data_IF_166167267533
#
_entry.id   IF_166167267533
#
_cell.length_a   1.000
_cell.length_b   1.000
_cell.length_c   1.000
_cell.angle_alpha   90.00
_cell.angle_beta   90.00
_cell.angle_gamma   90.00
#
_symmetry.space_group_name_H-M   'P 1'
#
loop_
_entity.id
_entity.type
_entity.pdbx_description
1 polymer ?
#
# COMPACT_ATOMS: atom_id res chain seq x y z
N UNK A 1 -32.00 18.12 84.78
CA UNK A 1 -30.77 17.87 85.44
C UNK A 1 -29.66 18.10 84.60
N UNK A 2 -29.02 18.91 84.73
CA UNK A 2 -27.63 19.46 85.02
C UNK A 2 -26.83 19.23 84.08
N UNK A 3 -25.57 19.82 83.72
CA UNK A 3 -25.65 20.94 83.96
C UNK A 3 -24.20 21.59 83.05
N UNK A 4 -24.20 22.78 82.40
CA UNK A 4 -23.27 23.61 82.53
C UNK A 4 -21.39 23.41 82.38
N UNK A 5 -21.12 23.90 81.86
CA UNK A 5 -19.95 24.76 82.03
C UNK A 5 -19.45 25.40 80.74
N UNK A 6 -19.39 26.52 80.16
CA UNK A 6 -18.97 28.09 80.56
C UNK A 6 -17.55 28.16 80.56
N UNK A 7 -17.05 29.18 79.62
CA UNK A 7 -15.96 30.08 79.49
C UNK A 7 -16.11 30.99 78.84
N UNK A 8 -16.47 32.41 79.61
CA UNK A 8 -15.99 33.59 79.00
C UNK A 8 -14.58 33.97 79.54
N UNK A 9 -14.41 35.17 78.53
CA UNK A 9 -14.21 36.62 78.10
C UNK A 9 -13.45 37.39 77.98
N UNK A 10 -13.97 38.89 76.67
CA UNK A 10 -13.33 40.13 77.13
C UNK A 10 -13.74 40.65 76.35
N UNK A 11 -14.47 42.00 76.10
CA UNK A 11 -14.89 43.08 75.76
C UNK A 11 -13.83 43.95 75.78
N UNK A 12 -13.47 45.27 75.24
CA UNK A 12 -14.12 46.80 75.70
C UNK A 12 -13.40 47.44 73.67
N UNK A 13 -14.19 48.64 74.18
CA UNK A 13 -15.20 48.88 73.36
C UNK A 13 -14.80 50.47 72.47
N UNK A 14 -15.88 50.90 71.79
CA UNK A 14 -16.61 52.34 71.35
C UNK A 14 -16.04 53.10 70.18
N UNK A 15 -16.45 53.92 69.41
CA UNK A 15 -16.96 54.82 69.62
C UNK A 15 -17.79 55.27 68.41
N UNK A 16 -18.68 56.46 68.35
CA UNK A 16 -19.81 56.90 67.10
C UNK A 16 -19.29 57.68 66.06
N UNK A 17 -20.25 57.98 64.73
CA UNK A 17 -20.31 59.35 64.28
C UNK A 17 -21.50 59.21 63.21
N UNK A 18 -22.47 59.63 63.41
CA UNK A 18 -23.51 59.86 62.53
C UNK A 18 -23.20 61.54 61.58
N UNK A 19 -23.92 61.33 60.64
CA UNK A 19 -24.40 62.83 59.56
C UNK A 19 -25.18 62.48 58.32
N UNK A 20 -26.21 63.50 58.18
CA UNK A 20 -27.16 62.98 57.13
C UNK A 20 -26.86 64.00 55.87
N UNK A 21 -28.01 63.85 55.06
CA UNK A 21 -28.92 64.62 53.76
C UNK A 21 -27.44 65.05 53.08
N UNK A 22 -27.70 65.14 51.59
CA UNK A 22 -29.24 66.38 51.17
C UNK A 22 -29.01 65.65 49.59
N UNK A 23 -30.16 65.43 49.12
CA UNK A 23 -30.41 65.40 47.44
C UNK A 23 -30.52 67.08 46.44
N UNK A 24 -29.69 66.27 45.64
CA UNK A 24 -29.84 67.72 44.65
C UNK A 24 -30.31 66.71 43.07
N UNK A 25 -30.99 67.61 42.37
CA UNK A 25 -31.60 66.92 41.22
C UNK A 25 -30.77 67.51 39.97
N UNK A 26 -29.90 67.01 39.15
CA UNK A 26 -29.51 67.49 38.03
C UNK A 26 -30.03 67.13 36.77
N UNK A 27 -30.25 67.98 35.76
CA UNK A 27 -30.83 67.72 34.55
C UNK A 27 -30.84 67.21 33.53
N UNK A 28 -31.62 66.62 33.13
CA UNK A 28 -31.13 65.44 31.71
C UNK A 28 -30.92 65.94 30.71
N UNK A 29 -29.61 65.96 29.72
CA UNK A 29 -29.64 66.27 28.36
C UNK A 29 -29.17 64.56 27.58
N UNK A 30 -30.03 64.76 26.68
CA UNK A 30 -29.40 63.48 25.99
C UNK A 30 -28.18 63.78 25.52
N UNK A 31 -27.25 62.22 25.71
CA UNK A 31 -25.78 62.57 24.66
C UNK A 31 -25.88 62.57 23.37
N UNK A 32 -24.81 62.96 23.03
CA UNK A 32 -24.68 63.35 21.14
C UNK A 32 -24.97 61.76 20.23
N UNK A 33 -25.25 62.09 19.64
CA UNK A 33 -25.30 60.85 18.76
C UNK A 33 -23.80 60.29 18.55
N UNK A 34 -22.42 61.20 18.33
CA UNK A 34 -21.55 61.09 18.39
C UNK A 34 -21.08 60.05 19.28
N UNK A 35 -21.18 60.55 20.46
CA UNK A 35 -21.00 59.20 21.86
C UNK A 35 -21.77 58.64 22.00
N UNK A 36 -22.85 58.56 21.78
CA UNK A 36 -23.84 56.80 21.62
C UNK A 36 -22.81 55.89 20.46
N UNK A 37 -22.73 56.74 19.35
CA UNK A 37 -22.14 55.66 18.21
C UNK A 37 -20.45 54.91 19.02
N UNK A 38 -19.67 55.70 19.54
CA UNK A 38 -18.60 55.63 20.42
C UNK A 38 -18.36 54.40 21.27
N UNK A 39 -19.66 54.56 22.24
CA UNK A 39 -20.10 53.77 23.12
C UNK A 39 -20.30 52.34 22.54
N UNK A 40 -21.49 52.18 21.33
CA UNK A 40 -21.50 51.09 20.41
C UNK A 40 -20.33 50.31 19.84
N UNK A 41 -19.40 51.14 19.22
CA UNK A 41 -18.35 50.56 18.52
C UNK A 41 -17.44 49.99 19.80
N UNK A 42 -17.38 50.80 20.84
CA UNK A 42 -16.30 50.09 22.06
C UNK A 42 -17.12 48.77 22.58
N UNK A 43 -18.54 48.71 22.48
CA UNK A 43 -19.22 47.67 22.91
C UNK A 43 -18.94 46.29 21.94
N UNK A 44 -18.97 47.28 20.52
CA UNK A 44 -18.63 45.85 19.44
C UNK A 44 -17.23 45.12 19.47
N UNK A 45 -16.76 46.45 19.71
CA UNK A 45 -15.27 46.11 20.06
C UNK A 45 -14.83 45.33 20.67
N UNK A 46 -15.22 45.00 22.15
CA UNK A 46 -15.17 43.94 23.28
C UNK A 46 -16.19 42.88 23.00
N UNK A 47 -17.17 43.01 22.52
CA UNK A 47 -17.48 41.93 21.74
C UNK A 47 -16.85 40.76 20.83
N UNK A 48 -16.30 41.31 20.12
CA UNK A 48 -15.04 40.83 19.29
C UNK A 48 -13.71 40.08 19.77
N UNK A 49 -13.70 41.00 20.63
CA UNK A 49 -12.44 40.17 21.70
C UNK A 49 -12.51 39.68 22.65
N UNK A 50 -14.18 39.17 23.00
CA UNK A 50 -14.67 37.88 23.74
C UNK A 50 -14.45 37.08 22.22
N UNK A 51 -15.10 36.93 21.72
CA UNK A 51 -15.01 35.92 20.41
C UNK A 51 -13.64 35.26 20.00
N UNK A 52 -12.96 36.05 20.17
CA UNK A 52 -11.24 35.73 19.74
C UNK A 52 -10.76 34.76 21.01
N UNK A 53 -11.35 36.02 22.16
CA UNK A 53 -10.56 34.59 23.11
C UNK A 53 -10.91 33.27 23.28
N UNK A 54 -12.63 33.52 22.79
CA UNK A 54 -12.86 31.90 22.68
C UNK A 54 -12.64 31.10 21.66
N UNK A 55 -12.59 31.83 20.61
CA UNK A 55 -11.82 31.16 19.51
C UNK A 55 -9.97 30.29 20.06
N UNK A 56 -9.64 31.37 20.46
CA UNK A 56 -8.01 31.05 20.79
C UNK A 56 -8.07 29.54 21.70
N UNK A 57 -9.22 29.80 22.72
CA UNK A 57 -9.20 29.10 24.19
C UNK A 57 -9.45 27.84 23.59
N UNK A 58 -10.52 27.47 22.12
CA UNK A 58 -10.72 26.77 21.62
C UNK A 58 -9.66 25.87 20.79
N UNK A 59 -8.82 26.94 20.01
CA UNK A 59 -7.59 25.87 19.73
C UNK A 59 -6.83 25.47 20.40
N UNK A 60 -6.63 26.50 21.48
CA UNK A 60 -5.53 25.72 22.53
C UNK A 60 -5.99 24.36 23.33
N UNK A 61 -7.37 24.19 23.20
CA UNK A 61 -7.87 22.82 23.72
C UNK A 61 -8.00 22.01 22.78
N UNK A 62 -7.81 22.19 21.39
CA UNK A 62 -7.76 21.28 20.40
C UNK A 62 -6.61 20.50 20.13
N UNK A 63 -5.68 21.69 20.54
CA UNK A 63 -3.88 21.27 20.60
C UNK A 63 -3.73 20.45 21.82
N UNK A 64 -4.37 20.65 23.22
CA UNK A 64 -4.33 19.97 24.32
C UNK A 64 -4.63 18.56 23.94
N UNK A 65 -6.07 18.72 23.21
CA UNK A 65 -6.73 17.23 22.92
C UNK A 65 -6.46 16.76 22.13
N UNK A 66 -5.51 17.39 20.88
CA UNK A 66 -4.53 16.11 19.79
C UNK A 66 -2.99 15.86 20.46
N UNK A 67 -2.78 16.72 21.45
CA UNK A 67 -1.37 15.90 22.36
C UNK A 67 -1.69 15.26 23.27
N UNK A 68 -2.86 14.80 24.22
CA UNK A 68 -3.14 14.47 25.32
C UNK A 68 -3.27 12.87 24.31
N UNK A 69 -4.71 13.14 23.40
CA UNK A 69 -5.03 11.63 23.27
C UNK A 69 -4.28 11.16 21.59
N UNK A 70 -3.11 11.67 20.79
CA UNK A 70 -2.40 11.55 20.15
C UNK A 70 -0.96 11.66 20.94
N UNK A 71 -0.48 12.48 21.97
CA UNK A 71 1.16 12.73 22.22
C UNK A 71 1.48 11.31 23.12
N UNK A 72 0.63 10.49 23.54
CA UNK A 72 1.11 9.40 23.81
C UNK A 72 0.73 7.98 23.21
N UNK A 73 1.32 8.38 21.96
CA UNK A 73 1.32 6.87 21.19
C UNK A 73 1.97 5.65 21.73
N UNK A 74 1.16 4.51 22.14
CA UNK A 74 2.47 3.65 22.73
C UNK A 74 3.60 3.67 22.29
N UNK A 75 5.09 4.08 23.25
CA UNK A 75 5.88 3.43 22.43
C UNK A 75 6.01 2.34 22.12
N UNK A 76 6.29 1.40 21.29
CA UNK A 76 6.53 -0.01 21.16
C UNK A 76 7.51 -0.25 22.08
N UNK A 77 7.26 -0.61 23.84
CA UNK A 77 8.35 -1.19 24.49
C UNK A 77 8.02 -2.37 24.67
N UNK A 78 9.05 -2.68 23.61
CA UNK A 78 9.97 -4.31 24.05
C UNK A 78 8.87 -5.55 24.03
N UNK A 79 8.38 -5.96 23.62
CA UNK A 79 7.88 -7.25 23.77
C UNK A 79 8.18 -7.81 25.27
N UNK A 80 7.42 -7.66 26.14
CA UNK A 80 7.16 -8.69 27.30
C UNK A 80 6.09 -9.69 27.08
N UNK A 81 7.17 -10.48 27.18
CA UNK A 81 6.52 -11.89 26.97
C UNK A 81 5.37 -12.33 26.05
N UNK A 82 5.74 -13.04 24.93
CA UNK A 82 5.47 -13.47 23.97
C UNK A 82 6.67 -14.42 24.81
N UNK A 83 5.67 -15.76 24.65
CA UNK A 83 6.09 -17.04 24.58
C UNK A 83 7.56 -16.94 23.42
N UNK A 84 8.94 -17.21 23.27
CA UNK A 84 9.88 -17.42 22.44
C UNK A 84 9.38 -18.71 21.69
N UNK A 85 9.01 -18.67 20.40
CA UNK A 85 8.82 -19.88 19.67
C UNK A 85 9.69 -19.35 19.36
N UNK A 86 11.19 -20.24 19.98
CA UNK A 86 12.11 -20.65 18.47
C UNK A 86 12.03 -20.61 17.28
N UNK A 87 11.67 -20.04 16.13
CA UNK A 87 11.98 -19.90 15.25
C UNK A 87 13.12 -20.26 14.86
N UNK A 88 13.23 -22.09 14.56
CA UNK A 88 14.62 -22.24 13.54
C UNK A 88 14.84 -21.64 12.42
N UNK A 89 15.53 -21.07 12.37
CA UNK A 89 16.00 -19.77 11.10
C UNK A 89 16.83 -20.93 10.01
N UNK A 90 16.28 -21.29 9.41
CA UNK A 90 16.73 -22.30 8.25
C UNK A 90 18.09 -21.69 7.65
N UNK A 91 19.53 -21.92 7.50
CA UNK A 91 20.70 -21.40 7.15
C UNK A 91 19.93 -20.96 5.44
N UNK A 92 20.39 -19.25 4.75
CA UNK A 92 20.51 -19.16 3.96
C UNK A 92 20.96 -19.35 2.82
N UNK A 93 20.39 -19.69 1.67
CA UNK A 93 20.90 -20.43 0.29
C UNK A 93 21.74 -19.33 -0.10
N UNK A 94 22.89 -19.86 -0.74
CA UNK A 94 23.77 -18.95 -1.65
C UNK A 94 23.13 -18.39 -2.34
N UNK A 95 23.70 -16.74 -2.24
CA UNK A 95 23.29 -15.72 -3.26
C UNK A 95 24.11 -15.53 -4.45
N UNK A 96 22.87 -16.86 -5.52
CA UNK A 96 23.30 -16.73 -6.91
C UNK A 96 22.56 -15.53 -7.79
N UNK A 97 22.91 -14.93 -9.06
CA UNK A 97 22.38 -14.23 -10.11
C UNK A 97 20.51 -14.53 -10.48
N UNK A 98 19.95 -14.27 -10.43
CA UNK A 98 18.23 -14.61 -10.65
C UNK A 98 18.74 -14.69 -12.63
N UNK A 99 18.33 -16.06 -12.98
CA UNK A 99 18.65 -15.67 -14.75
C UNK A 99 17.47 -15.31 -15.02
N UNK A 100 17.65 -13.95 -15.69
CA UNK A 100 16.68 -13.12 -16.75
C UNK A 100 16.71 -13.31 -18.32
N UNK A 101 15.53 -12.52 -18.79
CA UNK A 101 15.71 -12.60 -20.55
C UNK A 101 15.56 -10.88 -20.62
N UNK A 102 16.18 -10.17 -21.91
CA UNK A 102 15.82 -9.11 -22.24
C UNK A 102 14.44 -9.25 -23.16
N UNK A 103 13.64 -8.24 -22.66
CA UNK A 103 12.56 -7.58 -23.31
C UNK A 103 13.04 -6.59 -24.26
N UNK A 104 12.65 -6.77 -25.46
CA UNK A 104 13.25 -5.18 -26.30
C UNK A 104 11.85 -4.51 -25.68
N UNK A 105 12.03 -2.96 -25.85
CA UNK A 105 11.08 -1.75 -26.26
C UNK A 105 10.20 -2.32 -27.20
N UNK A 106 9.29 -1.60 -27.11
CA UNK A 106 8.25 -1.93 -28.43
C UNK A 106 6.76 -1.23 -27.47
N UNK A 107 5.43 -1.55 -28.23
CA UNK A 107 4.21 -0.57 -28.07
C UNK A 107 3.24 -1.92 -27.99
N UNK A 108 2.97 -2.28 -26.81
CA UNK A 108 1.80 -3.36 -26.40
C UNK A 108 0.41 -2.74 -26.78
N UNK A 109 -0.48 -3.48 -27.53
CA UNK A 109 -1.44 -3.33 -27.20
C UNK A 109 -2.31 -4.38 -26.66
N UNK A 110 -2.74 -3.69 -25.49
CA UNK A 110 -3.15 -4.70 -24.12
C UNK A 110 -4.57 -4.70 -24.02
N UNK A 111 -5.04 -6.00 -23.64
CA UNK A 111 -6.61 -6.31 -23.29
C UNK A 111 -6.76 -7.30 -24.78
N UNK A 112 -8.37 -7.58 -24.76
CA UNK A 112 -8.57 -8.53 -25.51
C UNK A 112 -10.74 -8.08 -26.01
N UNK A 113 -10.63 -8.05 -27.12
CA UNK A 113 -12.34 -8.00 -27.69
C UNK A 113 -12.89 -9.16 -27.90
N UNK A 114 -12.47 -10.58 -28.21
CA UNK A 114 -12.68 -11.78 -28.23
C UNK A 114 -14.04 -11.76 -27.84
N UNK A 115 -15.14 -13.00 -27.84
CA UNK A 115 -16.03 -13.14 -27.52
C UNK A 115 -15.74 -13.98 -25.86
N UNK A 116 -14.46 -14.28 -26.14
CA UNK A 116 -13.88 -15.13 -24.73
C UNK A 116 -13.41 -14.12 -23.83
N UNK A 117 -13.43 -12.99 -24.19
CA UNK A 117 -12.66 -12.20 -22.97
C UNK A 117 -13.69 -11.37 -22.19
N UNK A 118 -13.07 -11.36 -21.14
CA UNK A 118 -14.07 -10.40 -19.81
C UNK A 118 -14.01 -9.08 -19.98
N UNK A 119 -14.79 -8.83 -19.13
CA UNK A 119 -15.55 -7.30 -19.50
C UNK A 119 -14.53 -6.38 -19.28
N UNK A 120 -13.67 -6.64 -18.30
CA UNK A 120 -12.33 -6.02 -17.83
C UNK A 120 -10.79 -6.28 -18.48
N UNK A 121 -10.58 -6.88 -19.89
CA UNK A 121 -9.70 -7.00 -20.62
C UNK A 121 -10.04 -5.83 -21.64
N UNK A 122 -11.38 -4.79 -21.53
CA UNK A 122 -11.56 -4.06 -22.01
C UNK A 122 -11.57 -2.81 -21.36
N UNK A 123 -11.43 -1.33 -22.10
CA UNK A 123 -11.14 -1.01 -23.50
C UNK A 123 -9.37 -1.58 -23.67
N UNK A 124 -9.25 -1.88 -25.03
CA UNK A 124 -7.79 -2.08 -25.66
C UNK A 124 -7.14 -0.53 -25.19
N UNK A 125 -5.98 -0.92 -24.53
CA UNK A 125 -4.97 0.13 -24.57
C UNK A 125 -3.53 -0.17 -25.05
N UNK A 126 -3.48 1.39 -25.96
CA UNK A 126 -1.86 1.47 -26.13
C UNK A 126 -0.79 2.03 -25.47
N UNK A 127 0.31 0.97 -25.60
CA UNK A 127 1.17 1.11 -24.40
C UNK A 127 2.41 0.90 -24.81
N UNK A 128 3.15 2.47 -24.14
CA UNK A 128 4.49 2.06 -24.93
C UNK A 128 5.52 1.25 -23.90
N UNK A 129 6.00 0.09 -23.83
CA UNK A 129 6.89 -0.30 -23.41
C UNK A 129 8.49 -0.03 -22.96
N UNK A 130 9.21 -0.09 -22.02
CA UNK A 130 10.94 0.44 -22.14
C UNK A 130 11.16 -0.70 -22.38
N UNK A 131 12.45 -1.27 -22.86
CA UNK A 131 13.33 -2.70 -22.44
C UNK A 131 13.50 -2.72 -21.21
N UNK A 132 13.49 -4.32 -20.66
CA UNK A 132 13.89 -4.62 -19.78
C UNK A 132 13.83 -6.00 -19.31
N UNK A 133 14.76 -6.41 -18.03
CA UNK A 133 14.87 -7.42 -17.82
C UNK A 133 14.02 -8.34 -16.95
N UNK A 134 13.33 -9.50 -17.54
CA UNK A 134 12.37 -10.82 -16.62
C UNK A 134 12.82 -11.76 -16.68
N UNK A 135 12.53 -12.20 -15.16
CA UNK A 135 13.11 -13.65 -14.89
C UNK A 135 12.54 -14.71 -15.68
N UNK A 136 13.11 -15.47 -16.21
CA UNK A 136 12.81 -16.78 -17.05
C UNK A 136 11.66 -17.80 -16.42
N UNK A 137 11.45 -17.40 -15.26
CA UNK A 137 10.87 -18.52 -14.55
C UNK A 137 9.87 -18.11 -13.04
N UNK A 138 9.18 -18.10 -12.54
CA UNK A 138 8.78 -17.93 -11.27
C UNK A 138 9.72 -17.59 -10.35
N UNK A 139 9.41 -17.34 -9.04
CA UNK A 139 10.60 -16.79 -8.17
C UNK A 139 10.42 -18.21 -7.49
N UNK A 140 11.44 -18.87 -7.59
CA UNK A 140 11.33 -20.51 -6.93
C UNK A 140 11.63 -20.21 -5.10
N UNK A 141 11.50 -21.51 -4.73
CA UNK A 141 11.48 -21.46 -3.24
C UNK A 141 13.21 -21.36 -2.77
N UNK A 142 14.08 -21.79 -3.49
CA UNK A 142 15.52 -21.69 -3.28
C UNK A 142 15.60 -20.24 -3.84
N UNK A 143 15.33 -19.72 -4.38
CA UNK A 143 15.58 -18.13 -4.81
C UNK A 143 14.70 -16.92 -3.62
N UNK A 144 13.84 -17.49 -3.06
CA UNK A 144 13.25 -16.95 -2.04
C UNK A 144 14.43 -17.08 -0.83
N UNK A 145 14.59 -18.18 -0.33
CA UNK A 145 15.72 -18.56 0.63
C UNK A 145 16.98 -17.79 0.80
N UNK A 146 17.33 -17.40 -0.54
CA UNK A 146 18.75 -16.38 -1.16
C UNK A 146 18.64 -15.00 -0.02
N UNK A 147 17.16 -14.61 0.39
CA UNK A 147 16.90 -13.65 1.03
C UNK A 147 16.81 -13.76 2.39
N UNK A 148 15.56 -14.40 2.46
CA UNK A 148 14.68 -14.81 3.34
C UNK A 148 15.15 -16.31 4.21
N UNK A 149 15.36 -16.65 5.41
CA UNK A 149 15.66 -17.91 6.45
C UNK A 149 13.95 -18.70 6.39
N UNK A 150 12.99 -17.90 6.57
CA UNK A 150 11.53 -18.69 6.56
C UNK A 150 11.13 -19.57 5.10
N UNK A 151 10.98 -19.98 4.62
CA UNK A 151 10.23 -20.64 3.42
C UNK A 151 8.57 -20.56 3.70
N UNK A 152 8.05 -19.41 2.99
CA UNK A 152 6.36 -19.23 3.53
C UNK A 152 5.71 -20.51 2.96
N UNK A 153 6.04 -21.23 1.82
CA UNK A 153 5.50 -21.92 0.70
C UNK A 153 4.69 -23.59 1.44
N UNK A 154 3.36 -23.81 1.13
CA UNK A 154 2.94 -24.65 1.86
C UNK A 154 3.61 -25.81 1.47
N UNK A 155 4.20 -25.88 0.50
CA UNK A 155 4.58 -27.63 -0.09
C UNK A 155 5.85 -27.15 -0.45
N UNK A 156 6.93 -28.29 0.34
CA UNK A 156 8.26 -27.57 0.73
C UNK A 156 9.09 -28.20 -0.49
N UNK A 157 9.93 -27.55 -1.76
CA UNK A 157 10.86 -27.44 -2.66
C UNK A 157 11.65 -27.11 -3.10
N UNK A 158 12.75 -27.18 -2.88
CA UNK A 158 13.52 -26.01 -3.56
C UNK A 158 13.29 -25.46 -5.03
N UNK A 159 12.70 -26.16 -5.83
CA UNK A 159 12.54 -26.36 -7.30
C UNK A 159 11.41 -25.91 -7.44
N UNK A 160 10.39 -25.91 -6.76
CA UNK A 160 9.01 -25.05 -6.35
C UNK A 160 9.19 -23.36 -6.71
N UNK A 161 8.12 -22.95 -7.07
CA UNK A 161 7.91 -21.50 -7.17
C UNK A 161 7.43 -21.13 -5.80
N UNK A 162 7.86 -20.27 -5.52
CA UNK A 162 7.16 -19.37 -3.92
C UNK A 162 5.95 -19.00 -4.45
N UNK A 163 5.18 -19.50 -2.85
CA UNK A 163 3.78 -19.03 -2.99
C UNK A 163 3.23 -19.03 -1.35
N UNK A 164 2.42 -18.61 -0.82
CA UNK A 164 1.89 -17.86 0.10
C UNK A 164 2.51 -16.22 0.86
N UNK A 165 3.06 -15.88 0.00
CA UNK A 165 3.61 -14.66 -0.36
C UNK A 165 2.57 -13.46 -0.61
N UNK A 166 2.78 -12.45 0.15
CA UNK A 166 1.78 -11.00 0.25
C UNK A 166 2.50 -10.25 -0.94
N UNK A 167 1.89 -9.28 -1.34
CA UNK A 167 2.35 -8.04 -2.06
C UNK A 167 3.53 -7.14 -1.30
N UNK A 168 3.81 -7.20 -0.42
CA UNK A 168 5.15 -6.47 0.95
C UNK A 168 5.87 -7.60 1.12
N UNK A 169 5.41 -8.98 0.93
CA UNK A 169 6.83 -9.61 1.49
C UNK A 169 7.73 -9.83 -0.08
N UNK A 170 6.99 -9.14 -0.77
CA UNK A 170 7.81 -9.58 -1.94
C UNK A 170 8.46 -8.21 -2.79
N UNK A 171 7.67 -7.30 -2.09
CA UNK A 171 8.19 -5.89 -1.92
C UNK A 171 9.80 -5.69 -1.06
N UNK A 172 9.69 -6.34 -0.42
CA UNK A 172 11.17 -6.76 0.75
C UNK A 172 12.04 -7.24 0.05
N UNK A 173 11.76 -8.70 -0.80
CA UNK A 173 12.21 -9.53 -1.23
C UNK A 173 13.21 -8.86 -2.46
N UNK A 174 12.63 -8.14 -3.38
CA UNK A 174 12.79 -7.25 -4.27
C UNK A 174 13.72 -6.65 -3.92
N UNK A 175 13.97 -5.59 -2.89
CA UNK A 175 14.63 -4.70 -2.70
C UNK A 175 16.10 -5.23 -1.67
N UNK A 176 15.96 -6.54 -1.07
CA UNK A 176 16.90 -7.23 -0.16
C UNK A 176 17.52 -7.47 -0.93
N UNK A 177 17.47 -8.24 -2.37
CA UNK A 177 17.80 -9.07 -3.91
C UNK A 177 18.63 -8.21 -4.35
N UNK A 178 18.24 -7.35 -4.12
CA UNK A 178 18.61 -5.94 -5.12
C UNK A 178 20.01 -5.79 -4.60
N UNK A 179 19.99 -5.57 -3.13
CA UNK A 179 21.11 -4.73 -2.20
C UNK A 179 22.34 -6.20 -2.36
N UNK A 180 22.06 -7.24 -2.49
CA UNK A 180 22.92 -8.82 -2.04
C UNK A 180 23.45 -8.72 -3.42
N UNK A 181 22.81 -8.40 -4.40
CA UNK A 181 23.57 -8.06 -5.96
C UNK A 181 24.19 -6.95 -6.58
N UNK A 182 24.06 -5.98 -5.49
CA UNK A 182 24.63 -4.54 -6.27
C UNK A 182 23.86 -3.83 -6.94
N UNK A 183 22.75 -3.99 -6.80
CA UNK A 183 21.98 -2.94 -7.52
C UNK A 183 20.70 -1.84 -6.71
N UNK A 184 20.76 -0.55 -6.60
CA UNK A 184 19.93 0.70 -6.51
C UNK A 184 18.08 -0.50 -6.19
N UNK A 185 17.55 -0.11 -4.99
CA UNK A 185 16.91 -0.94 -4.28
C UNK A 185 15.57 0.07 -5.46
N UNK A 186 14.55 -0.47 -5.81
CA UNK A 186 13.19 0.02 -6.37
C UNK A 186 12.36 0.61 -5.77
N UNK A 187 12.23 -0.04 -4.49
CA UNK A 187 11.25 0.32 -3.57
C UNK A 187 11.29 1.02 -2.35
N UNK A 188 10.29 2.33 -1.72
CA UNK A 188 10.72 2.66 -0.71
C UNK A 188 8.91 3.36 -0.03
N UNK A 189 9.22 3.43 1.23
CA UNK A 189 8.29 3.56 1.84
C UNK A 189 7.62 5.39 1.87
N UNK A 190 6.71 5.84 1.98
CA UNK A 190 6.51 7.49 2.47
C UNK A 190 5.28 7.17 3.07
N UNK A 191 4.94 7.15 4.52
CA UNK A 191 3.99 7.20 4.70
C UNK A 191 3.41 5.51 4.88
N UNK A 192 1.88 5.29 4.51
CA UNK A 192 1.42 3.37 4.97
C UNK A 192 1.43 3.80 3.16
N UNK A 193 2.14 4.17 2.42
CA UNK A 193 2.17 3.44 1.05
C UNK A 193 3.48 3.24 0.50
N UNK A 194 3.48 2.32 -0.54
CA UNK A 194 4.78 1.89 -1.51
C UNK A 194 4.80 2.93 -2.42
N UNK A 195 6.44 3.16 -2.54
CA UNK A 195 6.48 3.97 -4.44
C UNK A 195 7.66 3.00 -4.97
N UNK A 196 7.72 3.02 -6.10
CA UNK A 196 8.35 2.65 -7.07
C UNK A 196 9.57 3.44 -7.84
N UNK A 197 10.59 3.63 -7.82
CA UNK A 197 11.43 4.04 -8.85
C UNK A 197 11.97 3.17 -9.84
N UNK A 198 10.86 3.48 -10.77
CA UNK A 198 11.06 2.66 -12.16
C UNK A 198 12.40 2.78 -12.94
N UNK A 199 13.03 3.83 -12.43
CA UNK A 199 14.23 3.84 -13.21
C UNK A 199 15.60 3.19 -12.26
N UNK A 200 15.27 3.02 -11.16
CA UNK A 200 16.26 2.30 -10.29
C UNK A 200 16.55 0.66 -11.21
N UNK A 201 18.02 0.72 -11.14
CA UNK A 201 18.50 -0.95 -11.72
C UNK A 201 18.40 -2.15 -10.92
N UNK A 202 17.30 -2.23 -10.13
CA UNK A 202 17.05 -3.37 -9.14
C UNK A 202 15.90 -4.18 -9.64
N UNK A 203 15.66 -4.95 -8.84
CA UNK A 203 14.84 -6.39 -8.52
C UNK A 203 13.37 -5.26 -8.33
N UNK A 204 12.37 -5.77 -9.12
CA UNK A 204 10.73 -5.10 -8.82
C UNK A 204 10.04 -6.09 -9.38
N UNK A 205 8.46 -6.07 -8.82
CA UNK A 205 7.21 -6.52 -9.85
C UNK A 205 7.25 -5.90 -11.03
N UNK A 206 6.79 -6.74 -12.00
CA UNK A 206 6.34 -5.97 -13.38
C UNK A 206 5.32 -5.00 -13.22
N UNK A 207 5.22 -4.51 -13.97
CA UNK A 207 3.91 -4.02 -14.38
C UNK A 207 3.21 -4.93 -14.82
N UNK A 208 1.56 -4.67 -15.00
CA UNK A 208 0.53 -5.32 -15.46
C UNK A 208 0.87 -5.34 -17.36
N UNK A 209 2.06 -4.10 -17.38
CA UNK A 209 1.38 -4.24 -18.86
C UNK A 209 2.70 -4.66 -19.34
N UNK A 210 4.32 -5.14 -18.85
CA UNK A 210 5.15 -5.43 -18.81
C UNK A 210 4.89 -7.29 -18.92
N UNK A 211 3.95 -6.98 -17.92
CA UNK A 211 3.32 -9.00 -17.59
C UNK A 211 2.85 -9.32 -19.25
N UNK A 212 1.80 -8.91 -18.97
CA UNK A 212 1.48 -9.10 -20.55
C UNK A 212 2.10 -8.94 -21.37
N UNK A 213 2.89 -7.81 -21.71
CA UNK A 213 3.53 -7.80 -23.15
C UNK A 213 4.99 -8.86 -23.28
N UNK A 214 5.34 -9.28 -22.09
CA UNK A 214 6.16 -10.36 -21.86
C UNK A 214 5.59 -11.83 -22.22
N UNK A 215 4.23 -12.13 -22.05
CA UNK A 215 3.14 -13.21 -21.77
C UNK A 215 2.45 -13.33 -23.63
N UNK A 216 2.82 -12.67 -24.29
CA UNK A 216 2.07 -12.63 -25.67
C UNK A 216 3.64 -12.50 -26.29
N UNK A 217 4.60 -13.10 -25.98
CA UNK A 217 6.10 -13.00 -26.82
C UNK A 217 6.83 -11.63 -27.23
N UNK A 218 6.44 -10.94 -26.66
CA UNK A 218 6.94 -8.98 -27.40
C UNK A 218 6.73 -8.70 -28.18
N UNK A 219 7.78 -8.72 -29.18
CA UNK A 219 7.11 -7.69 -30.69
C UNK A 219 6.71 -8.83 -31.53
N UNK A 220 6.57 -10.71 -31.50
CA UNK A 220 6.32 -11.42 -32.42
C UNK A 220 4.97 -11.01 -32.60
N UNK A 221 4.33 -11.23 -33.87
CA UNK A 221 2.42 -11.03 -34.21
C UNK A 221 1.98 -12.51 -33.94
N UNK A 222 2.66 -13.41 -33.27
CA UNK A 222 1.55 -14.57 -33.13
C UNK A 222 0.87 -14.30 -31.52
N UNK A 223 0.08 -14.09 -31.74
CA UNK A 223 -0.99 -13.65 -30.96
C UNK A 223 -2.04 -15.03 -30.61
N UNK A 224 -0.91 -15.94 -29.52
CA UNK A 224 -1.38 -17.18 -28.93
C UNK A 224 -2.20 -16.55 -27.73
N UNK A 225 -3.83 -17.78 -27.77
CA UNK A 225 -4.38 -17.64 -26.46
C UNK A 225 -3.37 -17.95 -24.77
N UNK A 226 -2.63 -18.97 -25.35
CA UNK A 226 -1.97 -18.35 -23.87
C UNK A 226 -0.28 -18.18 -24.62
N UNK A 227 0.52 -18.27 -23.39
CA UNK A 227 1.20 -17.89 -23.69
C UNK A 227 2.99 -18.85 -24.36
N UNK A 228 2.77 -18.67 -25.77
CA UNK A 228 4.14 -19.81 -26.59
C UNK A 228 2.73 -20.88 -27.10
N UNK A 229 1.25 -21.15 -27.20
CA UNK A 229 0.64 -21.91 -27.61
C UNK A 229 -0.95 -21.47 -27.89
N UNK A 230 -1.53 -21.62 -28.55
CA UNK A 230 -3.01 -21.91 -28.31
C UNK A 230 -3.92 -23.22 -27.56
N UNK A 231 -2.75 -24.06 -26.77
CA UNK A 231 -3.49 -25.46 -26.00
C UNK A 231 -2.73 -25.10 -25.37
N UNK A 232 -3.71 -24.71 -24.00
CA UNK A 232 -2.90 -25.01 -22.77
C UNK A 232 -1.97 -25.96 -22.19
N UNK A 233 -2.50 -27.38 -22.37
CA UNK A 233 -1.59 -28.19 -22.39
C UNK A 233 0.07 -28.31 -22.94
N UNK A 234 0.10 -27.38 -23.75
CA UNK A 234 1.61 -27.39 -24.15
C UNK A 234 2.31 -26.50 -23.44
N UNK A 235 1.70 -25.53 -22.42
CA UNK A 235 2.26 -24.28 -22.11
C UNK A 235 1.97 -24.16 -20.47
N UNK A 236 1.62 -24.87 -19.81
CA UNK A 236 0.98 -24.58 -18.65
C UNK A 236 0.63 -25.66 -17.72
N UNK A 237 0.59 -25.88 -16.44
CA UNK A 237 -0.36 -26.31 -15.46
C UNK A 237 -1.46 -25.76 -14.60
N UNK A 238 -2.13 -26.52 -15.05
CA UNK A 238 -3.73 -26.21 -14.25
C UNK A 238 -4.73 -27.41 -13.84
N UNK A 239 -6.07 -26.67 -13.62
CA UNK A 239 -6.66 -27.39 -12.75
C UNK A 239 -6.68 -28.90 -13.64
N UNK A 240 -7.05 -29.22 -14.58
CA UNK A 240 -7.51 -30.22 -15.50
C UNK A 240 -5.73 -31.25 -14.98
N UNK A 241 -4.59 -30.65 -16.03
CA UNK A 241 -3.26 -31.71 -15.85
C UNK A 241 -2.54 -31.17 -14.56
N UNK A 242 -2.86 -30.79 -13.41
CA UNK A 242 -1.54 -30.07 -12.57
C UNK A 242 -1.52 -31.05 -10.97
N UNK A 243 -2.49 -32.06 -11.35
CA UNK A 243 -2.63 -32.89 -9.90
C UNK A 243 -2.74 -32.39 -8.93
N UNK A 244 -3.56 -31.03 -8.82
CA UNK A 244 -4.15 -30.19 -7.84
C UNK A 244 -2.64 -29.64 -7.07
N UNK A 245 -1.75 -29.66 -7.97
CA UNK A 245 -0.24 -28.89 -7.13
C UNK A 245 0.02 -27.72 -7.99
N UNK A 246 1.38 -27.24 -7.20
CA UNK A 246 2.32 -26.41 -8.32
C UNK A 246 3.49 -27.66 -8.66
N UNK A 247 4.08 -26.95 -9.92
CA UNK A 247 5.25 -28.23 -10.38
C UNK A 247 6.08 -27.12 -10.39
N UNK A 248 7.60 -27.63 -10.69
CA UNK A 248 8.90 -27.31 -10.84
C UNK A 248 9.09 -26.17 -11.96
N UNK A 249 9.44 -24.98 -12.25
CA UNK A 249 9.25 -24.19 -12.79
C UNK A 249 9.86 -24.46 -14.32
N UNK A 250 9.58 -23.85 -15.55
CA UNK A 250 10.07 -24.21 -16.65
C UNK A 250 10.05 -26.15 -17.18
N UNK A 251 8.69 -26.62 -16.77
CA UNK A 251 8.62 -27.94 -17.00
C UNK A 251 7.96 -28.09 -18.41
N UNK A 252 7.00 -27.10 -19.02
CA UNK A 252 6.01 -26.76 -19.82
C UNK A 252 7.13 -26.23 -20.71
N UNK A 253 6.36 -25.95 -22.31
CA UNK A 253 6.82 -25.49 -23.55
C UNK A 253 7.36 -23.53 -23.05
N UNK A 254 8.39 -22.94 -23.03
CA UNK A 254 8.16 -21.66 -23.21
C UNK A 254 7.49 -21.01 -24.38
N UNK A 255 7.46 -19.55 -24.16
CA UNK A 255 7.48 -18.45 -24.98
C UNK A 255 8.40 -18.33 -26.19
N UNK A 256 7.74 -17.50 -26.85
CA UNK A 256 8.72 -17.25 -27.83
C UNK A 256 10.35 -16.94 -27.31
N UNK A 257 10.32 -15.93 -26.43
CA UNK A 257 11.01 -15.16 -25.56
C UNK A 257 12.01 -15.69 -24.57
N UNK A 258 11.29 -17.43 -24.48
CA UNK A 258 12.13 -18.11 -23.75
C UNK A 258 11.83 -18.18 -22.27
N UNK A 259 10.50 -17.38 -22.27
CA UNK A 259 10.37 -17.85 -20.80
C UNK A 259 8.74 -18.35 -20.11
N UNK A 260 8.87 -19.26 -19.33
CA UNK A 260 8.49 -20.47 -19.04
C UNK A 260 7.12 -19.72 -17.97
N UNK A 261 5.91 -20.71 -18.27
CA UNK A 261 5.04 -20.90 -16.58
C UNK A 261 4.42 -19.08 -16.56
N UNK A 262 4.09 -18.42 -17.74
CA UNK A 262 3.23 -17.15 -18.21
C UNK A 262 1.64 -17.66 -18.12
N UNK A 263 1.36 -19.00 -18.49
CA UNK A 263 -0.03 -19.35 -18.36
C UNK A 263 0.34 -20.54 -17.77
N UNK A 264 -0.72 -20.37 -16.39
CA UNK A 264 -0.51 -21.64 -15.24
C UNK A 264 0.36 -21.67 -13.82
N UNK A 265 0.93 -22.92 -13.35
CA UNK A 265 1.67 -23.33 -12.51
C UNK A 265 1.47 -22.04 -11.20
N UNK A 266 1.40 -20.98 -11.29
CA UNK A 266 0.78 -20.12 -9.71
C UNK A 266 0.49 -18.40 -10.97
N UNK A 267 -0.46 -18.07 -10.27
CA UNK A 267 -0.71 -16.70 -10.19
C UNK A 267 0.51 -16.16 -9.80
N UNK A 268 0.72 -14.70 -10.70
CA UNK A 268 1.79 -13.68 -10.37
C UNK A 268 1.48 -12.29 -9.86
N UNK A 269 1.48 -12.13 -8.89
CA UNK A 269 1.69 -10.45 -8.41
C UNK A 269 2.38 -9.49 -9.42
N UNK A 270 1.26 -8.37 -9.67
CA UNK A 270 2.01 -7.88 -10.40
C UNK A 270 1.96 -6.34 -9.66
N UNK A 271 2.64 -5.14 -9.93
CA UNK A 271 3.01 -3.94 -9.48
C UNK A 271 1.35 -2.82 -9.35
N UNK A 272 0.73 -3.13 -10.53
CA UNK A 272 -0.51 -2.29 -10.47
C UNK A 272 -1.69 -2.82 -9.69
N UNK A 273 -2.28 -1.54 -8.97
CA UNK A 273 -3.82 -1.82 -8.46
C UNK A 273 -5.09 -2.60 -9.71
N UNK A 274 -5.50 -2.79 -9.26
CA UNK A 274 -6.58 -3.68 -10.37
C UNK A 274 -8.06 -2.35 -10.14
N UNK A 275 -8.06 -1.77 -11.32
CA UNK A 275 -8.93 -1.41 -11.42
C UNK A 275 -9.33 -1.16 -13.27
N UNK A 276 -10.52 -0.86 -13.70
CA UNK A 276 -11.02 -0.83 -15.05
C UNK A 276 -10.35 -0.18 -15.73
N UNK A 277 -10.21 -0.54 -16.97
CA UNK A 277 -8.44 0.21 -17.98
C UNK A 277 -9.35 1.39 -18.47
N UNK A 278 -8.28 2.11 -18.78
CA UNK A 278 -8.30 3.74 -18.88
C UNK A 278 -7.35 4.34 -19.09
N UNK A 279 -7.04 5.20 -19.94
CA UNK A 279 -6.54 5.63 -20.67
C UNK A 279 -6.30 7.32 -20.03
N UNK A 280 -7.55 7.71 -19.49
CA UNK A 280 -8.11 8.82 -19.06
C UNK A 280 -7.87 9.34 -17.67
N UNK A 281 -7.67 8.29 -17.00
CA UNK A 281 -7.75 8.32 -15.91
C UNK A 281 -6.22 8.42 -14.71
N UNK A 282 -5.48 7.40 -15.48
CA UNK A 282 -4.50 7.01 -14.69
C UNK A 282 -3.64 7.12 -15.86
N UNK A 283 -1.86 6.43 -15.67
CA UNK A 283 -0.56 6.24 -16.42
C UNK A 283 -0.95 4.24 -16.41
N UNK A 284 -1.13 4.29 -17.81
CA UNK A 284 -1.86 2.79 -17.99
C UNK A 284 -0.53 1.93 -17.83
N UNK A 285 0.69 2.07 -17.94
CA UNK A 285 1.94 1.67 -17.94
C UNK A 285 2.17 1.44 -15.87
N UNK A 286 2.04 2.37 -15.05
CA UNK A 286 1.83 2.53 -13.92
C UNK A 286 0.58 2.26 -13.20
N UNK A 287 -0.53 2.15 -13.74
CA UNK A 287 -1.74 2.22 -12.73
C UNK A 287 -2.01 3.55 -12.00
N UNK A 288 -2.76 3.32 -11.37
CA UNK A 288 -3.01 4.03 -10.10
C UNK A 288 -2.52 4.21 -9.26
N UNK A 289 -2.04 5.25 -8.22
CA UNK A 289 -0.84 5.26 -7.42
C UNK A 289 -1.47 4.61 -5.83
N UNK A 290 -3.18 4.47 -5.85
CA UNK A 290 -3.55 3.80 -4.59
C UNK A 290 -4.81 3.01 -5.92
N UNK A 291 -5.20 2.26 -4.54
CA UNK A 291 -6.33 0.95 -4.59
C UNK A 291 -6.82 0.44 -3.70
N UNK A 292 -7.81 -0.95 -3.70
CA UNK A 292 -7.82 -1.63 -2.75
C UNK A 292 -7.36 -3.45 -3.52
N UNK A 293 -7.40 -3.44 -4.52
CA UNK A 293 -6.54 -5.11 -4.76
C UNK A 293 -5.68 -4.35 -5.66
N UNK A 294 -4.79 -5.34 -5.66
CA UNK A 294 -3.49 -5.93 -6.58
C UNK A 294 -4.01 -6.65 -7.60
N UNK A 295 -3.34 -5.91 -8.66
CA UNK A 295 -3.76 -6.89 -9.85
C UNK A 295 -2.81 -8.63 -9.94
N UNK A 296 -3.46 -9.84 -10.48
CA UNK A 296 -2.55 -10.79 -10.99
C UNK A 296 -3.32 -10.97 -11.77
N UNK A 297 -2.06 -12.14 -11.97
CA UNK A 297 -1.84 -12.45 -14.05
C UNK A 297 -1.71 -13.91 -14.09
N UNK A 298 -2.07 -14.69 -14.97
CA UNK A 298 -1.04 -15.65 -15.56
C UNK A 298 -2.24 -17.28 -15.27
N UNK A 299 -3.36 -17.24 -14.39
CA UNK A 299 -3.90 -18.40 -13.55
C UNK A 299 -2.73 -19.16 -12.74
N UNK A 300 -3.45 -20.73 -12.77
CA UNK A 300 -2.50 -21.32 -12.04
C UNK A 300 -2.67 -22.40 -11.95
N UNK A 301 -2.62 -23.67 -10.68
CA UNK A 301 -2.93 -25.08 -10.95
C UNK A 301 -3.99 -25.28 -10.84
N UNK A 302 -4.81 -24.67 -9.88
CA UNK A 302 -5.93 -24.42 -9.41
C UNK A 302 -7.15 -24.05 -10.04
N UNK A 303 -6.63 -23.38 -11.56
CA UNK A 303 -7.54 -22.24 -11.90
C UNK A 303 -8.06 -23.29 -13.29
N UNK A 304 -8.80 -23.01 -14.23
CA UNK A 304 -9.61 -23.38 -15.28
C UNK A 304 -8.28 -23.18 -16.30
N UNK A 305 -8.52 -23.52 -17.73
CA UNK A 305 -7.51 -22.64 -19.08
C UNK A 305 -7.90 -21.58 -19.47
N UNK A 306 -9.59 -21.02 -19.27
CA UNK A 306 -10.10 -19.76 -19.14
C UNK A 306 -9.44 -18.78 -18.27
N UNK A 307 -9.12 -18.74 -17.74
CA UNK A 307 -7.88 -17.96 -16.77
C UNK A 307 -6.36 -18.05 -16.52
N UNK A 308 -5.76 -18.48 -17.50
CA UNK A 308 -4.78 -18.72 -17.96
C UNK A 308 -4.28 -18.05 -19.26
N UNK A 309 -5.21 -17.30 -19.68
CA UNK A 309 -4.85 -17.03 -20.97
C UNK A 309 -4.43 -15.61 -20.74
N UNK A 310 -3.50 -15.20 -21.76
CA UNK A 310 -2.25 -13.88 -21.98
C UNK A 310 -2.95 -12.04 -21.39
N UNK A 311 -4.25 -12.15 -21.52
CA UNK A 311 -4.87 -11.49 -21.21
C UNK A 311 -5.97 -11.16 -20.16
N UNK A 312 -6.10 -12.21 -19.65
CA UNK A 312 -6.96 -12.50 -18.25
C UNK A 312 -6.40 -11.79 -17.07
N UNK A 313 -7.63 -11.33 -16.15
CA UNK A 313 -6.44 -10.53 -15.26
C UNK A 313 -7.47 -10.95 -13.66
N UNK A 314 -6.93 -10.95 -13.03
CA UNK A 314 -7.44 -11.30 -11.71
C UNK A 314 -7.23 -10.23 -10.72
N UNK A 315 -7.64 -10.07 -9.28
CA UNK A 315 -7.40 -9.82 -8.42
C UNK A 315 -7.00 -10.05 -6.91
N UNK A 316 -6.25 -9.70 -6.00
CA UNK A 316 -6.12 -10.04 -4.81
C UNK A 316 -5.63 -8.97 -3.73
N UNK A 317 -6.09 -8.74 -2.26
CA UNK A 317 -6.22 -7.97 -1.71
C UNK A 317 -4.51 -8.46 -1.59
N UNK A 318 -3.83 -6.86 -1.20
CA UNK A 318 -2.18 -6.80 -1.16
C UNK A 318 -1.48 -7.71 0.35
N UNK A 319 -2.66 -7.84 1.05
CA UNK A 319 -1.99 -9.07 2.31
C UNK A 319 -2.82 -10.58 2.55
N UNK A 320 -3.17 -10.51 1.01
CA UNK A 320 -3.62 -11.67 0.91
C UNK A 320 -1.88 -12.98 0.46
N UNK A 321 -2.31 -14.15 1.24
CA UNK A 321 -1.61 -15.25 0.83
C UNK A 321 -2.43 -16.17 0.54
N UNK A 322 -1.84 -17.26 -0.49
CA UNK A 322 -2.55 -18.26 -1.34
C UNK A 322 -1.32 -19.24 -2.02
N UNK A 323 -2.03 -20.63 -1.91
CA UNK A 323 -1.00 -21.57 -2.03
C UNK A 323 -0.37 -21.85 -3.67
N UNK A 324 -1.59 -20.99 -4.62
CA UNK A 324 -1.48 -20.78 -5.61
C UNK A 324 -1.00 -19.76 -6.26
N UNK A 325 -0.61 -18.71 -5.26
CA UNK A 325 -0.08 -17.27 -5.86
C UNK A 325 1.12 -16.82 -5.53
N UNK A 326 2.02 -16.49 -6.08
CA UNK A 326 3.60 -16.08 -6.33
C UNK A 326 4.10 -14.44 -6.81
N UNK A 327 5.14 -14.78 -7.74
CA UNK A 327 5.51 -14.11 -8.26
C UNK A 327 6.84 -14.10 -10.01
N UNK A 328 7.20 -12.72 -10.18
CA UNK A 328 8.16 -13.10 -11.09
C UNK A 328 8.94 -11.85 -10.68
N UNK A 329 9.97 -11.38 -11.10
CA UNK A 329 10.66 -10.14 -11.09
C UNK A 329 10.88 -10.01 -12.38
N UNK A 330 10.83 -8.44 -12.71
CA UNK A 330 11.39 -7.75 -13.76
C UNK A 330 12.53 -6.46 -13.08
N UNK A 331 13.84 -6.18 -14.10
CA UNK A 331 14.58 -4.83 -13.57
C UNK A 331 14.37 -4.04 -14.97
N UNK A 332 14.60 -3.15 -14.72
CA UNK A 332 14.91 -1.59 -15.87
C UNK A 332 16.10 -1.97 -16.23
N UNK A 333 15.94 -1.99 -17.49
CA UNK A 333 17.37 -1.80 -18.70
C UNK A 333 17.81 -0.46 -18.82
N UNK A 334 18.84 -0.27 -18.40
CA UNK A 334 19.48 1.16 -18.73
C UNK A 334 20.94 0.63 -19.36
N UNK A 335 20.55 1.61 -20.99
CA UNK A 335 22.24 1.21 -22.02
C UNK A 335 22.90 2.00 -21.13
N UNK A 336 24.21 1.61 -20.58
CA UNK A 336 25.14 2.44 -20.28
C UNK A 336 26.03 3.16 -21.27
#
# INVERSE_FOLDING_TARGET
VEKVEETEKKELPNSQAASSKTEFATPKYPAPESFIAEIKETKKLKKTFKILIWLSLIIILFIIVKYIAFGNRPKFTSVADSTQVEISEEPLNENLPIAMVLVPADTLVMGNISPEAEDDEFPLLTIGIPAFYISKKEISQAEWMMVFSNNPAHSKDPELPVENVNFYDIIDFCNQKSILDGFEPCYDYYDDEVVCNFSANGYRLPTEAEWEFAAKGGKRNDFFVYSGSDKADEVGWYNENSDAQSHPSGQKKPNQLGIYDLSGNIFEWVWNWYVPYSSRNYDPYKGPDKGIDKVIRGGSWYHNASEMRVTNRNFAKPYTKNAYLGFRVVRTYSPR
#
